data_IF_357716065496
#
_entry.id   IF_357716065496
#
_cell.length_a   1.000
_cell.length_b   1.000
_cell.length_c   1.000
_cell.angle_alpha   90.00
_cell.angle_beta   90.00
_cell.angle_gamma   90.00
#
_symmetry.space_group_name_H-M   'P 1'
#
loop_
_entity.id
_entity.type
_entity.pdbx_description
1 polymer ?
#
# COMPACT_ATOMS: atom_id res chain seq x y z
N UNK A 1 -9.83 8.35 29.41
CA UNK A 1 -9.09 7.33 28.73
C UNK A 1 -8.38 8.52 27.43
N UNK A 2 -7.22 7.98 27.52
CA UNK A 2 -6.27 8.48 26.46
C UNK A 2 -7.19 7.70 25.16
N UNK A 3 -7.25 8.51 23.85
CA UNK A 3 -8.25 8.07 22.78
C UNK A 3 -6.48 7.71 21.53
N UNK A 4 -6.10 6.68 22.12
CA UNK A 4 -5.13 6.42 21.52
C UNK A 4 -5.17 6.12 19.71
N UNK A 5 -5.96 5.67 19.86
CA UNK A 5 -6.40 5.65 17.83
C UNK A 5 -6.41 6.49 16.84
N UNK A 6 -6.75 7.77 17.75
CA UNK A 6 -6.35 8.86 16.50
C UNK A 6 -5.09 9.26 16.55
N UNK A 7 -4.21 9.16 17.42
CA UNK A 7 -2.64 9.42 17.68
C UNK A 7 -2.04 8.78 16.47
N UNK A 8 -0.80 9.46 15.48
CA UNK A 8 0.19 8.93 14.53
C UNK A 8 1.34 8.03 15.74
N UNK A 9 1.81 7.33 14.74
CA UNK A 9 3.32 7.01 15.32
C UNK A 9 4.41 7.77 16.16
N UNK A 10 4.55 9.09 15.10
CA UNK A 10 5.81 9.92 15.53
C UNK A 10 5.04 10.22 16.88
N UNK A 11 3.82 10.98 17.06
CA UNK A 11 3.34 11.80 18.65
C UNK A 11 3.69 10.17 19.86
N UNK A 12 2.88 9.18 19.31
CA UNK A 12 3.07 8.23 20.22
C UNK A 12 4.68 7.81 20.62
N UNK A 13 5.60 7.59 19.62
CA UNK A 13 7.07 8.13 19.97
C UNK A 13 7.47 8.83 21.05
N UNK A 14 6.70 10.00 21.10
CA UNK A 14 7.13 11.01 22.20
C UNK A 14 6.44 11.17 22.89
N UNK A 15 4.86 10.48 23.07
CA UNK A 15 4.61 10.28 24.59
C UNK A 15 5.19 8.91 25.48
N UNK A 16 5.50 8.03 24.54
CA UNK A 16 6.29 6.67 25.16
C UNK A 16 7.51 6.86 26.02
N UNK A 17 8.40 8.14 24.98
CA UNK A 17 9.84 8.59 25.84
C UNK A 17 9.60 9.09 26.64
N UNK A 18 8.56 10.04 26.67
CA UNK A 18 8.17 11.05 27.85
C UNK A 18 7.27 10.68 29.43
N UNK A 19 7.40 9.33 29.03
CA UNK A 19 6.09 8.67 29.80
C UNK A 19 4.80 9.23 30.67
N UNK A 20 4.13 9.57 29.08
CA UNK A 20 2.66 9.90 29.31
C UNK A 20 1.89 8.26 28.58
N UNK A 21 2.94 8.23 27.80
CA UNK A 21 1.88 6.74 27.31
C UNK A 21 2.82 5.51 27.65
N UNK A 22 2.37 4.45 28.41
CA UNK A 22 2.51 2.58 28.76
C UNK A 22 2.58 2.22 27.02
N UNK A 23 3.54 1.45 26.75
CA UNK A 23 3.77 0.88 25.53
C UNK A 23 2.68 -0.37 25.63
N UNK A 24 2.65 -0.96 27.56
CA UNK A 24 1.88 -1.83 27.95
C UNK A 24 0.11 -1.07 27.02
N UNK A 25 -0.22 -0.17 27.89
CA UNK A 25 -1.27 0.62 27.36
C UNK A 25 -1.85 0.87 26.11
N UNK A 26 -0.88 1.12 25.65
CA UNK A 26 -1.13 1.03 24.20
C UNK A 26 -1.74 0.01 23.37
N UNK A 27 -0.87 -1.23 23.76
CA UNK A 27 -1.08 -2.82 23.08
C UNK A 27 -2.20 -2.97 23.59
N UNK A 28 -2.65 -3.17 24.76
CA UNK A 28 -4.03 -3.59 25.28
C UNK A 28 -5.20 -2.27 24.56
N UNK A 29 -4.98 -0.95 24.48
CA UNK A 29 -6.03 -0.84 23.54
C UNK A 29 -6.17 -1.22 22.15
N UNK A 30 -5.04 -1.25 21.34
CA UNK A 30 -4.74 -1.49 20.07
C UNK A 30 -5.43 -3.01 19.84
N UNK A 31 -5.04 -3.69 20.34
CA UNK A 31 -5.27 -5.74 20.40
C UNK A 31 -7.08 -5.35 21.20
N UNK A 32 -7.54 -4.72 22.30
CA UNK A 32 -9.15 -4.43 22.29
C UNK A 32 -9.82 -3.97 20.93
N UNK A 33 -8.96 -2.97 20.14
CA UNK A 33 -9.77 -2.76 18.96
C UNK A 33 -9.46 -3.38 17.99
N UNK A 34 -8.48 -3.92 18.17
CA UNK A 34 -8.62 -5.40 17.04
C UNK A 34 -9.40 -6.43 16.94
N UNK A 35 -10.17 -7.04 18.02
CA UNK A 35 -10.71 -8.22 18.67
C UNK A 35 -12.29 -7.48 18.50
N UNK A 36 -12.33 -6.09 18.45
CA UNK A 36 -13.86 -5.68 18.27
C UNK A 36 -14.07 -5.46 17.58
N UNK A 37 -12.89 -5.02 16.29
CA UNK A 37 -13.27 -4.66 14.87
C UNK A 37 -13.46 -5.90 13.94
N UNK A 38 -12.82 -7.15 14.27
CA UNK A 38 -12.59 -8.74 13.65
C UNK A 38 -13.93 -9.13 13.05
N UNK A 39 -15.09 -8.80 14.07
CA UNK A 39 -16.27 -9.76 13.56
C UNK A 39 -16.74 -8.60 12.48
N UNK A 40 -16.88 -7.77 12.15
CA UNK A 40 -17.31 -6.70 11.51
C UNK A 40 -16.36 -6.41 10.09
N UNK A 41 -15.10 -6.20 10.31
CA UNK A 41 -13.81 -5.75 9.36
C UNK A 41 -13.11 -7.06 8.49
N UNK A 42 -13.06 -8.03 9.17
CA UNK A 42 -12.14 -8.93 9.39
C UNK A 42 -10.92 -8.86 8.54
N UNK A 43 -9.98 -7.62 9.24
CA UNK A 43 -8.94 -7.72 8.76
C UNK A 43 -7.32 -8.27 9.36
N UNK A 44 -7.89 -9.30 10.43
CA UNK A 44 -6.84 -10.07 10.71
C UNK A 44 -6.62 -11.63 10.01
N UNK A 45 -5.39 -12.12 9.72
CA UNK A 45 -5.24 -14.04 9.92
C UNK A 45 -4.64 -14.44 10.76
N UNK A 46 -3.88 -13.55 11.65
CA UNK A 46 -3.28 -13.92 12.74
C UNK A 46 -3.11 -13.24 13.70
N UNK A 47 -3.78 -13.08 15.21
CA UNK A 47 -3.41 -11.79 15.88
C UNK A 47 -2.48 -13.11 16.71
N UNK A 48 -1.39 -11.75 17.03
CA UNK A 48 -0.46 -11.79 17.96
C UNK A 48 -0.17 -11.59 19.71
N UNK A 49 -1.79 -11.42 19.90
CA UNK A 49 -2.37 -11.02 21.60
C UNK A 49 -0.87 -10.96 22.53
N UNK A 50 -0.72 -12.58 23.15
CA UNK A 50 0.01 -12.64 23.93
C UNK A 50 1.72 -12.33 24.07
N UNK A 51 2.49 -12.55 22.12
CA UNK A 51 3.59 -12.54 22.42
C UNK A 51 3.83 -10.73 22.19
N UNK A 52 2.93 -9.95 21.50
CA UNK A 52 2.63 -8.70 21.82
C UNK A 52 2.63 -8.09 23.22
N UNK A 53 1.82 -8.43 24.15
CA UNK A 53 2.12 -8.24 25.54
C UNK A 53 2.80 -8.38 26.31
N UNK A 54 3.85 -9.65 25.74
CA UNK A 54 4.74 -9.98 26.43
C UNK A 54 5.94 -9.02 25.98
N UNK A 55 6.16 -8.39 24.62
CA UNK A 55 6.96 -7.66 24.19
C UNK A 55 6.64 -6.16 24.77
N UNK A 56 5.56 -5.81 24.78
CA UNK A 56 4.91 -4.83 25.28
C UNK A 56 5.25 -4.28 26.71
N UNK A 57 5.50 -5.85 27.94
CA UNK A 57 5.80 -5.28 29.36
C UNK A 57 8.10 -5.12 29.32
N UNK A 58 8.20 -5.41 27.98
CA UNK A 58 9.59 -5.46 28.33
C UNK A 58 10.10 -4.09 27.53
N UNK A 59 8.89 -3.70 26.51
CA UNK A 59 9.56 -2.62 26.38
C UNK A 59 8.85 -1.40 27.19
N UNK A 60 8.38 -1.33 28.04
CA UNK A 60 7.92 -0.50 29.03
C UNK A 60 8.92 -0.65 30.37
N UNK A 61 9.34 -1.82 30.23
CA UNK A 61 10.33 -2.02 31.33
C UNK A 61 11.63 -1.17 31.04
N UNK A 62 12.02 -1.47 29.68
CA UNK A 62 12.98 -0.71 29.22
C UNK A 62 13.12 0.85 29.25
N UNK A 63 11.55 1.40 29.41
CA UNK A 63 11.55 3.22 29.64
C UNK A 63 11.65 2.97 31.20
N UNK A 64 11.29 2.42 31.71
CA UNK A 64 11.31 2.47 32.97
C UNK A 64 12.75 2.57 33.52
N UNK A 65 13.64 1.35 33.18
CA UNK A 65 15.08 1.47 33.68
C UNK A 65 15.92 2.62 32.74
N UNK A 66 14.92 3.18 32.06
CA UNK A 66 16.18 4.46 31.45
C UNK A 66 16.90 3.89 30.02
N UNK A 67 16.83 3.16 29.57
CA UNK A 67 17.26 2.18 28.02
C UNK A 67 17.87 2.94 27.58
N UNK A 68 18.74 2.84 26.48
CA UNK A 68 18.51 3.39 25.10
C UNK A 68 17.34 2.48 24.32
N UNK A 69 16.43 3.28 23.71
CA UNK A 69 15.35 2.99 23.24
C UNK A 69 14.91 2.52 21.21
N UNK A 70 15.19 1.81 20.65
CA UNK A 70 14.96 2.16 19.57
C UNK A 70 13.96 2.85 18.98
N UNK A 71 13.95 3.30 17.42
CA UNK A 71 13.33 4.47 16.66
C UNK A 71 12.11 4.53 17.02
N UNK A 72 10.82 2.83 17.13
CA UNK A 72 9.80 2.72 16.77
C UNK A 72 9.59 2.28 18.03
N UNK A 73 10.23 2.32 19.43
CA UNK A 73 10.31 1.70 20.70
C UNK A 73 8.77 1.65 21.04
N UNK A 74 8.22 0.55 21.52
CA UNK A 74 6.73 0.45 21.50
C UNK A 74 5.79 0.61 20.77
N UNK A 75 5.68 1.20 19.29
CA UNK A 75 4.90 1.05 18.45
C UNK A 75 4.71 -0.09 18.07
N UNK A 76 2.32 -0.23 18.36
CA UNK A 76 2.39 -1.24 17.40
C UNK A 76 2.23 -1.02 15.90
N UNK A 77 2.72 -2.46 15.19
CA UNK A 77 2.30 -2.35 14.10
C UNK A 77 1.71 -3.61 13.48
N UNK A 78 1.48 -3.92 11.94
CA UNK A 78 0.81 -4.99 11.65
C UNK A 78 1.52 -5.35 10.14
N UNK A 79 1.32 -6.97 9.86
CA UNK A 79 2.49 -7.38 8.68
C UNK A 79 1.56 -7.57 7.45
N UNK A 80 1.01 -7.81 6.31
CA UNK A 80 0.26 -8.56 5.35
C UNK A 80 1.02 -9.47 5.41
N UNK A 81 0.06 -10.40 5.11
CA UNK A 81 0.16 -12.19 5.65
C UNK A 81 0.92 -12.65 3.96
N UNK A 82 1.26 -12.13 2.81
CA UNK A 82 2.70 -12.34 2.26
C UNK A 82 4.32 -11.80 2.56
N UNK A 83 4.35 -11.49 3.73
CA UNK A 83 5.68 -11.00 4.19
C UNK A 83 5.79 -12.19 5.15
N UNK A 84 7.24 -12.34 5.21
CA UNK A 84 7.40 -13.64 6.17
C UNK A 84 7.94 -12.89 7.28
N UNK A 85 7.64 -13.79 8.68
CA UNK A 85 7.74 -12.92 10.09
C UNK A 85 8.11 -14.67 10.59
N UNK A 86 8.95 -14.46 11.00
CA UNK A 86 9.62 -15.64 11.43
C UNK A 86 8.76 -16.49 13.20
N UNK A 87 8.48 -17.37 13.16
CA UNK A 87 7.93 -18.11 14.03
C UNK A 87 6.03 -17.55 14.26
N UNK A 88 6.19 -16.51 13.14
CA UNK A 88 4.65 -16.38 13.33
C UNK A 88 3.66 -17.09 11.74
N UNK A 89 2.92 -17.08 11.80
CA UNK A 89 1.45 -18.08 10.45
C UNK A 89 1.55 -17.05 9.79
N UNK A 90 2.34 -17.85 8.82
CA UNK A 90 2.05 -16.68 7.31
C UNK A 90 1.27 -17.51 5.91
N UNK A 91 0.39 -17.34 5.87
CA UNK A 91 -0.69 -18.10 4.94
C UNK A 91 -0.62 -18.02 3.81
N UNK A 92 -0.11 -16.82 3.22
CA UNK A 92 0.21 -16.41 2.30
C UNK A 92 -1.59 -15.92 1.52
N UNK A 93 -2.40 -15.90 2.48
CA UNK A 93 -3.96 -15.54 2.03
C UNK A 93 -4.27 -16.86 1.52
N UNK A 94 -3.69 -18.06 1.56
CA UNK A 94 -4.59 -19.58 1.00
C UNK A 94 -4.85 -20.58 2.02
N UNK A 95 -5.60 -21.09 1.69
CA UNK A 95 -5.92 -22.68 2.90
C UNK A 95 -4.62 -23.22 2.40
N UNK A 96 -3.95 -23.52 1.18
CA UNK A 96 -2.94 -24.59 1.14
C UNK A 96 -2.04 -24.36 2.14
N UNK A 97 -1.18 -22.95 2.49
CA UNK A 97 -0.66 -22.47 3.50
C UNK A 97 -1.09 -22.26 4.64
N UNK A 98 -1.89 -22.86 5.03
CA UNK A 98 -2.65 -22.46 6.35
C UNK A 98 -2.13 -22.29 7.86
N UNK A 99 -1.30 -23.82 7.69
CA UNK A 99 -0.05 -23.95 8.49
C UNK A 99 1.03 -23.41 8.30
N UNK A 100 1.56 -22.98 7.39
CA UNK A 100 2.86 -22.48 6.63
C UNK A 100 3.21 -21.38 7.89
N UNK A 101 4.76 -21.75 8.68
CA UNK A 101 5.12 -21.09 9.72
C UNK A 101 6.66 -20.65 9.04
N UNK A 102 7.27 -19.26 8.80
CA UNK A 102 8.52 -19.29 8.65
C UNK A 102 9.61 -19.57 9.74
N UNK A 103 10.83 -19.57 9.28
CA UNK A 103 11.68 -19.25 10.07
C UNK A 103 12.55 -18.57 10.15
N UNK A 104 12.24 -17.15 9.34
CA UNK A 104 12.80 -16.10 9.00
C UNK A 104 12.41 -15.04 9.02
N UNK A 105 12.40 -13.72 9.76
CA UNK A 105 11.77 -12.35 9.50
C UNK A 105 11.93 -12.12 7.88
N UNK A 106 11.32 -11.52 6.82
CA UNK A 106 11.40 -10.60 6.16
C UNK A 106 12.26 -9.26 6.32
N UNK A 107 13.66 -9.13 5.68
CA UNK A 107 14.08 -7.53 5.76
C UNK A 107 13.54 -6.42 6.37
N UNK A 108 12.31 -5.92 6.35
CA UNK A 108 11.90 -5.37 6.44
C UNK A 108 11.44 -5.70 7.99
N UNK A 109 10.76 -6.62 8.38
CA UNK A 109 10.04 -7.25 9.66
C UNK A 109 11.23 -7.05 10.78
N UNK A 110 12.28 -7.97 10.39
CA UNK A 110 13.66 -7.73 11.08
C UNK A 110 13.34 -5.92 11.39
N UNK A 111 13.65 -5.75 10.44
CA UNK A 111 14.19 -4.05 10.75
C UNK A 111 13.94 -3.59 11.60
N UNK A 112 12.11 -3.17 11.46
CA UNK A 112 11.11 -2.65 12.70
C UNK A 112 11.16 -3.32 13.90
N UNK A 113 11.17 -4.72 13.94
CA UNK A 113 11.52 -5.37 15.37
C UNK A 113 12.92 -5.04 16.05
N UNK A 114 14.04 -4.94 15.16
CA UNK A 114 15.36 -4.23 15.86
C UNK A 114 15.00 -2.64 16.48
N UNK A 115 14.10 -2.15 15.45
CA UNK A 115 13.84 -0.95 15.82
C UNK A 115 13.05 -0.55 17.30
N UNK A 116 12.29 -1.81 17.86
CA UNK A 116 11.74 -1.74 19.15
C UNK A 116 10.24 -1.65 18.74
N UNK A 117 9.50 -1.84 17.75
CA UNK A 117 8.50 -2.04 17.45
C UNK A 117 7.73 -3.36 17.65
N UNK A 118 6.20 -3.34 17.86
CA UNK A 118 5.64 -4.73 18.05
C UNK A 118 4.69 -4.73 17.54
N UNK A 119 5.35 -6.32 16.89
CA UNK A 119 4.10 -7.22 16.02
C UNK A 119 2.96 -7.46 16.67
N UNK A 120 1.43 -6.74 16.38
CA UNK A 120 0.03 -6.90 16.47
C UNK A 120 -0.27 -8.28 15.68
N UNK A 121 -0.32 -8.35 14.59
CA UNK A 121 -0.84 -9.55 13.72
C UNK A 121 -0.45 -9.28 12.32
N UNK A 122 -0.85 -10.68 11.54
CA UNK A 122 -0.52 -10.59 10.68
C UNK A 122 -2.59 -10.16 9.47
N UNK A 123 -1.97 -9.34 8.41
CA UNK A 123 -2.80 -9.04 7.83
C UNK A 123 -4.09 -9.54 7.10
N UNK A 124 -4.68 -9.60 6.75
CA UNK A 124 -5.63 -10.22 5.34
C UNK A 124 -5.08 -10.16 4.18
N UNK A 125 -4.69 -10.40 3.26
CA UNK A 125 -4.59 -10.30 1.76
C UNK A 125 -5.52 -11.58 0.88
N UNK A 126 -5.32 -11.59 -0.22
CA UNK A 126 -6.26 -12.42 -1.40
C UNK A 126 -4.54 -13.32 -1.52
N UNK A 127 -5.12 -14.33 -2.18
CA UNK A 127 -4.69 -15.62 -2.13
C UNK A 127 -2.91 -15.23 -3.17
N UNK A 128 -1.90 -14.86 -2.72
CA UNK A 128 -0.59 -14.49 -2.93
C UNK A 128 -0.44 -13.11 -3.82
N UNK A 129 -1.75 -12.47 -3.30
CA UNK A 129 -1.86 -10.93 -3.29
C UNK A 129 -2.19 -10.80 -5.04
N UNK A 130 -2.87 -11.75 -5.54
CA UNK A 130 -3.64 -11.71 -6.74
C UNK A 130 -4.33 -10.80 -7.41
N UNK A 131 -5.17 -10.09 -6.92
CA UNK A 131 -6.15 -9.43 -7.13
C UNK A 131 -6.14 -8.21 -6.05
N UNK A 132 -7.10 -6.77 -6.60
CA UNK A 132 -7.65 -5.70 -6.15
C UNK A 132 -8.49 -5.93 -4.58
N UNK A 133 -9.02 -7.21 -4.47
CA UNK A 133 -10.05 -7.59 -3.58
C UNK A 133 -9.32 -8.23 -2.42
N UNK A 134 -9.31 -7.74 -1.34
CA UNK A 134 -9.13 -8.80 -0.45
C UNK A 134 -10.53 -9.79 0.04
N UNK A 135 -9.91 -10.74 -0.13
CA UNK A 135 -10.55 -11.96 0.07
C UNK A 135 -10.01 -13.07 -0.27
N UNK A 136 -10.17 -14.30 0.22
CA UNK A 136 -9.81 -15.49 0.32
C UNK A 136 -10.75 -16.98 0.72
N UNK A 137 -10.97 -18.11 0.47
CA UNK A 137 -11.46 -19.14 1.17
C UNK A 137 -11.12 -19.17 2.66
N UNK A 138 -9.99 -18.85 2.62
CA UNK A 138 -9.40 -19.59 4.30
C UNK A 138 -9.96 -18.06 5.16
N UNK A 139 -10.35 -17.25 4.86
CA UNK A 139 -11.01 -16.29 6.00
C UNK A 139 -12.21 -15.17 5.54
N UNK A 140 -12.54 -15.92 3.84
CA UNK A 140 -13.98 -14.82 3.75
C UNK A 140 -13.22 -12.98 3.03
N UNK A 141 -13.74 -12.27 3.61
CA UNK A 141 -13.42 -10.87 2.87
C UNK A 141 -13.60 -9.89 4.27
N UNK A 142 -12.47 -9.29 3.63
CA UNK A 142 -12.23 -7.73 4.38
C UNK A 142 -13.10 -6.61 3.99
N UNK A 143 -13.69 -6.11 4.85
CA UNK A 143 -14.63 -4.87 4.52
C UNK A 143 -13.97 -3.87 4.46
N UNK A 144 -14.34 -2.73 4.07
CA UNK A 144 -13.56 -0.95 3.71
C UNK A 144 -14.15 -0.83 5.42
N UNK A 145 -13.07 0.28 5.89
CA UNK A 145 -13.21 0.58 7.39
C UNK A 145 -14.58 1.79 7.18
N UNK A 146 -14.63 2.50 5.82
CA UNK A 146 -15.58 3.68 6.29
C UNK A 146 -17.39 2.65 6.05
N UNK A 147 -17.52 1.80 5.32
CA UNK A 147 -18.36 1.27 4.80
C UNK A 147 -18.26 -0.25 4.91
N UNK A 148 -18.88 -1.04 5.68
CA UNK A 148 -18.88 -2.24 5.50
C UNK A 148 -19.17 -2.96 3.89
N UNK A 149 -20.67 -2.73 3.80
CA UNK A 149 -20.64 -2.83 1.87
C UNK A 149 -20.01 -2.87 1.06
N UNK A 150 -18.74 -2.12 1.36
CA UNK A 150 -17.75 -1.88 0.64
C UNK A 150 -16.31 -2.77 0.30
N UNK A 151 -15.73 -2.69 -1.11
CA UNK A 151 -14.41 -3.49 -0.74
C UNK A 151 -13.29 -2.43 -0.05
N UNK A 152 -12.71 -3.25 0.70
CA UNK A 152 -11.21 -2.86 0.83
C UNK A 152 -10.19 -2.35 0.53
N UNK A 153 -10.43 -3.13 -1.12
CA UNK A 153 -9.18 -2.92 -2.02
C UNK A 153 -8.54 -3.78 -2.04
N UNK A 154 -7.58 -3.77 -2.44
CA UNK A 154 -6.26 -4.81 -2.51
C UNK A 154 -5.23 -5.02 -3.19
N UNK A 155 -4.13 -5.90 -3.30
CA UNK A 155 -4.04 -6.74 -2.61
C UNK A 155 -3.80 -6.94 -0.39
N UNK A 156 -3.41 -5.58 -0.16
CA UNK A 156 -3.03 -4.98 0.98
C UNK A 156 -4.16 -4.39 1.87
N UNK A 157 -5.94 -4.90 1.73
CA UNK A 157 -6.54 -4.33 2.27
C UNK A 157 -6.84 -4.73 3.56
N UNK A 158 -6.40 -6.15 4.39
CA UNK A 158 -6.20 -6.20 6.02
C UNK A 158 -5.62 -4.47 6.17
N UNK A 159 -3.97 -4.63 6.31
CA UNK A 159 -3.59 -3.41 6.28
C UNK A 159 -3.73 -2.08 6.43
N UNK A 160 -4.47 -1.76 5.45
CA UNK A 160 -5.07 -0.42 5.04
C UNK A 160 -6.44 -0.19 6.05
N UNK A 161 -7.31 -1.67 6.59
CA UNK A 161 -8.40 -1.36 7.37
C UNK A 161 -7.73 -1.42 8.39
N UNK A 162 -6.40 -1.99 9.21
CA UNK A 162 -6.43 -2.02 10.31
C UNK A 162 -5.76 -0.25 10.63
N UNK A 163 -5.24 0.10 9.73
CA UNK A 163 -4.30 1.51 9.88
C UNK A 163 -5.74 2.41 9.28
N UNK A 164 -6.66 2.67 8.71
CA UNK A 164 -7.40 3.64 9.06
C UNK A 164 -8.39 3.38 10.09
N UNK A 165 -8.80 2.10 10.57
CA UNK A 165 -9.54 2.09 11.80
C UNK A 165 -9.06 2.32 12.95
N UNK A 166 -7.52 2.90 12.99
CA UNK A 166 -7.07 3.11 13.99
C UNK A 166 -6.25 1.50 15.10
N UNK A 167 -6.48 0.70 14.48
CA UNK A 167 -5.83 -0.39 15.33
C UNK A 167 -4.85 -0.54 15.43
N UNK A 168 -3.59 0.16 14.66
CA UNK A 168 -1.88 -0.03 14.51
C UNK A 168 -1.85 1.42 13.65
N UNK A 169 -1.18 2.76 13.93
CA UNK A 169 -0.58 3.39 13.59
C UNK A 169 0.66 2.94 11.80
N UNK A 170 1.15 1.85 11.81
CA UNK A 170 2.06 1.60 11.40
C UNK A 170 1.59 -0.08 10.37
N UNK A 171 1.53 -0.44 9.47
CA UNK A 171 1.50 -1.72 8.41
C UNK A 171 2.27 -1.91 7.68
N UNK A 172 3.30 -2.60 7.76
CA UNK A 172 3.40 -3.31 6.35
C UNK A 172 2.84 -4.18 4.87
N UNK A 173 3.20 -3.58 3.88
CA UNK A 173 2.16 -3.81 2.93
C UNK A 173 3.14 -4.55 1.76
N UNK A 174 2.62 -4.88 1.10
CA UNK A 174 3.39 -4.48 -0.70
C UNK A 174 2.46 -4.35 -1.96
N UNK A 175 2.73 -4.20 -2.64
CA UNK A 175 2.89 -3.37 -3.92
C UNK A 175 3.06 -3.85 -5.54
N UNK A 176 2.33 -4.45 -6.13
CA UNK A 176 2.43 -5.12 -7.50
C UNK A 176 1.95 -4.72 -8.73
N UNK A 177 0.96 -4.10 -8.33
CA UNK A 177 -0.01 -3.26 -9.60
C UNK A 177 -1.18 -2.24 -8.53
N UNK A 178 -0.40 -2.03 -7.22
CA UNK A 178 -1.36 -0.81 -6.61
C UNK A 178 -1.62 -1.46 -5.41
N UNK A 179 -1.13 -2.95 -5.20
CA UNK A 179 -1.87 -3.33 -3.89
C UNK A 179 -1.40 -2.26 -2.56
N UNK A 180 -0.89 -1.56 -2.49
CA UNK A 180 -0.79 -0.54 -1.38
C UNK A 180 -1.41 0.75 -1.71
N UNK A 181 -1.46 1.21 -2.90
CA UNK A 181 -1.93 2.46 -3.37
C UNK A 181 -3.71 2.65 -3.66
N UNK A 182 -4.04 1.13 -3.64
CA UNK A 182 -5.21 0.61 -4.22
C UNK A 182 -6.12 0.95 -3.09
N UNK A 183 -5.77 -0.43 -2.16
CA UNK A 183 -6.28 0.33 -0.42
C UNK A 183 -6.05 1.47 0.07
N UNK A 184 -5.04 1.93 -0.14
CA UNK A 184 -4.90 3.40 0.52
C UNK A 184 -5.96 4.28 0.00
N UNK A 185 -6.47 4.65 -1.05
CA UNK A 185 -7.14 5.08 -1.47
C UNK A 185 -8.65 4.15 -1.10
N UNK A 186 -9.11 3.30 -1.14
CA UNK A 186 -10.48 3.04 -0.72
C UNK A 186 -10.76 3.52 0.88
N UNK A 187 -9.70 3.32 1.50
CA UNK A 187 -10.25 3.29 3.17
C UNK A 187 -9.36 4.87 3.94
N UNK A 188 -8.64 5.71 2.61
CA UNK A 188 -8.53 6.98 3.20
C UNK A 188 -7.41 7.32 4.00
N UNK A 189 -6.32 6.16 3.80
CA UNK A 189 -4.70 6.25 4.73
C UNK A 189 -3.99 6.51 3.37
N UNK A 190 -2.35 6.70 3.93
CA UNK A 190 -1.06 7.35 3.27
C UNK A 190 -0.79 5.73 3.12
N UNK A 191 -0.47 5.55 1.27
CA UNK A 191 0.14 4.54 0.95
C UNK A 191 1.08 4.66 -0.17
N UNK A 192 2.54 4.52 -0.09
CA UNK A 192 3.54 4.67 -0.59
C UNK A 192 4.57 3.36 -1.23
N UNK A 193 4.67 3.03 -3.00
CA UNK A 193 5.10 2.59 -3.80
C UNK A 193 6.46 2.94 -3.75
N UNK A 194 7.75 3.10 -3.28
CA UNK A 194 8.90 4.07 -3.09
C UNK A 194 9.49 3.01 -4.35
N UNK A 195 10.67 3.15 -5.23
CA UNK A 195 11.63 3.12 -6.35
C UNK A 195 11.85 1.46 -5.55
N UNK A 196 12.54 0.71 -6.79
CA UNK A 196 12.73 -0.36 -6.21
C UNK A 196 14.27 -0.43 -5.52
N UNK A 197 14.29 -1.45 -4.60
CA UNK A 197 15.58 -1.59 -3.64
C UNK A 197 15.47 -0.44 -2.46
N UNK A 198 14.50 0.54 -2.66
CA UNK A 198 14.68 1.34 -1.55
C UNK A 198 14.44 0.25 -0.10
N UNK A 199 13.38 -0.66 -0.42
CA UNK A 199 13.30 -1.33 0.81
C UNK A 199 13.48 -3.19 0.10
N UNK A 200 14.24 -3.43 0.74
CA UNK A 200 14.62 -5.06 0.55
C UNK A 200 13.50 -6.10 0.31
N UNK A 201 12.99 -6.66 -1.17
CA UNK A 201 12.20 -7.70 -1.03
C UNK A 201 12.60 -8.91 -1.17
N UNK A 202 12.94 -10.11 -0.17
CA UNK A 202 13.50 -11.09 -0.27
C UNK A 202 12.74 -11.96 -0.42
N UNK A 203 11.57 -12.07 -0.83
CA UNK A 203 10.63 -13.31 -1.30
C UNK A 203 10.47 -13.07 -2.88
N UNK A 204 10.73 -12.24 -3.74
CA UNK A 204 10.53 -12.29 -4.44
C UNK A 204 11.05 -13.04 -5.87
N UNK A 205 10.41 -14.06 -6.65
CA UNK A 205 11.29 -14.99 -7.57
C UNK A 205 12.24 -14.76 -8.21
N UNK A 206 11.77 -13.05 -9.19
CA UNK A 206 13.03 -13.23 -10.36
C UNK A 206 13.21 -11.39 -9.75
N UNK A 207 14.57 -11.46 -8.92
CA UNK A 207 14.52 -10.56 -8.15
C UNK A 207 15.35 -9.65 -9.30
N UNK A 208 15.65 -9.78 -10.64
CA UNK A 208 16.14 -8.85 -11.43
C UNK A 208 14.89 -8.50 -12.42
N UNK A 209 13.65 -9.00 -12.49
CA UNK A 209 13.10 -8.85 -12.86
C UNK A 209 11.88 -7.92 -12.36
N UNK A 210 11.97 -7.81 -10.75
CA UNK A 210 11.37 -7.54 -9.68
C UNK A 210 10.57 -6.62 -9.78
N UNK A 211 8.99 -6.35 -9.90
CA UNK A 211 8.36 -5.21 -10.08
C UNK A 211 6.98 -5.00 -8.86
N UNK A 212 7.55 -6.29 -7.83
CA UNK A 212 6.89 -5.78 -6.49
C UNK A 212 7.74 -5.26 -5.39
N UNK A 213 7.28 -4.55 -4.55
CA UNK A 213 7.61 -3.69 -3.32
C UNK A 213 7.29 -4.25 -2.40
N UNK A 214 7.44 -4.35 -0.95
CA UNK A 214 7.60 -3.79 0.31
C UNK A 214 7.32 -2.58 0.88
N UNK A 215 6.04 -2.12 1.16
CA UNK A 215 5.92 -0.95 0.91
C UNK A 215 5.14 -0.54 2.41
N UNK A 216 5.99 0.79 3.20
CA UNK A 216 4.42 1.30 4.60
C UNK A 216 3.22 1.72 4.09
N UNK A 217 2.11 1.43 5.31
CA UNK A 217 0.75 2.11 5.00
C UNK A 217 0.88 2.48 5.68
N UNK A 218 -0.08 3.91 6.13
CA UNK A 218 0.13 4.76 7.54
C UNK A 218 -0.85 5.98 7.38
N UNK A 219 -1.31 6.65 8.07
CA UNK A 219 -2.37 7.87 8.53
C UNK A 219 -1.40 8.99 7.60
N UNK A 220 -0.60 9.26 8.13
CA UNK A 220 0.36 10.15 7.97
C UNK A 220 1.34 10.27 6.94
N UNK A 221 2.12 11.10 6.36
CA UNK A 221 3.17 11.11 5.54
C UNK A 221 4.39 11.06 6.25
N UNK A 222 4.16 11.62 7.98
CA UNK A 222 5.13 11.77 8.66
C UNK A 222 5.56 10.21 9.15
N UNK A 223 4.84 9.52 9.44
CA UNK A 223 4.95 7.95 10.03
C UNK A 223 5.20 7.44 8.54
N UNK A 224 4.75 8.07 7.56
CA UNK A 224 5.35 6.83 6.11
C UNK A 224 6.79 7.47 5.92
N UNK A 225 7.28 8.10 5.99
CA UNK A 225 9.21 9.03 6.25
C UNK A 225 9.58 7.89 7.39
N UNK A 226 8.66 8.30 8.58
CA UNK A 226 9.92 7.31 9.98
C UNK A 226 9.59 6.13 9.56
N UNK A 227 8.26 5.45 8.96
CA UNK A 227 8.56 3.76 8.92
C UNK A 227 9.17 3.21 7.44
N UNK A 228 9.63 4.29 6.47
CA UNK A 228 10.33 3.99 5.71
C UNK A 228 11.71 4.04 5.68
N UNK A 229 12.43 5.29 6.98
CA UNK A 229 13.64 5.13 6.94
C UNK A 229 13.77 4.28 7.98
N UNK A 230 13.23 3.16 8.89
CA UNK A 230 13.48 1.94 9.54
C UNK A 230 13.27 0.74 8.10
N UNK A 231 12.34 0.91 7.28
CA UNK A 231 12.61 -0.10 6.45
C UNK A 231 13.35 -0.52 5.29
N UNK A 232 14.39 0.70 5.02
CA UNK A 232 15.28 0.55 3.74
C UNK A 232 16.83 0.35 4.59
N UNK A 233 17.68 0.34 3.73
CA UNK A 233 18.77 -0.43 3.50
C UNK A 233 19.04 -1.36 2.79
N UNK A 234 20.96 -1.39 2.76
CA UNK A 234 21.15 -3.17 1.88
C UNK A 234 20.78 -4.46 2.80
N UNK A 235 20.61 -4.67 1.87
CA UNK A 235 20.29 -6.56 1.82
C UNK A 235 20.84 -7.32 0.35
N UNK A 236 21.99 -7.97 1.45
CA UNK A 236 23.22 -8.82 0.13
C UNK A 236 22.15 -9.89 -0.90
N UNK A 237 21.17 -10.27 -0.63
CA UNK A 237 20.27 -11.09 -1.53
C UNK A 237 19.17 -10.26 -1.87
N UNK A 238 19.48 -8.96 -2.53
CA UNK A 238 18.74 -8.31 -3.13
C UNK A 238 19.27 -7.63 -4.09
N UNK A 239 19.54 -7.25 -5.22
CA UNK A 239 20.95 -6.87 -5.89
C UNK A 239 20.33 -5.44 -6.37
N UNK A 240 18.54 -4.90 -6.28
CA UNK A 240 18.59 -3.59 -6.36
C UNK A 240 18.61 -2.56 -4.77
N UNK A 241 18.66 -3.22 -3.95
CA UNK A 241 18.88 -2.91 -2.94
C UNK A 241 20.29 -2.34 -2.22
N UNK A 242 21.38 -2.99 -3.35
CA UNK A 242 22.70 -2.69 -2.75
C UNK A 242 23.16 -1.32 -2.99
N UNK A 243 24.32 -0.98 -1.99
CA UNK A 243 25.03 0.04 -2.09
C UNK A 243 24.28 1.65 -2.81
N UNK A 244 23.07 1.51 -2.49
CA UNK A 244 21.78 2.58 -2.58
C UNK A 244 22.46 3.90 -1.69
N UNK A 245 22.41 4.91 -2.02
CA UNK A 245 22.25 6.36 -1.52
C UNK A 245 21.47 6.39 -0.36
N UNK A 246 21.92 6.61 0.59
CA UNK A 246 21.05 7.04 2.03
C UNK A 246 20.26 8.17 1.92
N UNK A 247 18.97 8.01 2.50
CA UNK A 247 18.42 9.49 2.10
C UNK A 247 17.49 9.25 3.48
N UNK A 248 17.53 10.33 4.35
CA UNK A 248 16.70 10.90 5.50
C UNK A 248 14.96 10.89 5.22
N UNK A 249 14.23 9.97 5.28
CA UNK A 249 12.89 9.79 4.55
C UNK A 249 12.09 10.34 5.52
N UNK A 250 12.27 10.72 6.72
CA UNK A 250 11.91 10.60 8.46
C UNK A 250 11.54 12.49 8.12
N UNK A 251 13.02 13.26 7.72
CA UNK A 251 13.44 14.57 7.68
C UNK A 251 12.67 14.61 6.36
N UNK A 252 12.33 13.98 5.17
CA UNK A 252 11.40 14.54 3.87
C UNK A 252 10.37 14.66 4.07
N UNK A 253 9.73 13.46 4.90
CA UNK A 253 8.42 13.59 5.31
C UNK A 253 7.49 14.62 6.26
N UNK A 254 8.62 15.35 6.85
CA UNK A 254 8.25 16.64 7.82
C UNK A 254 8.68 17.61 7.11
N UNK A 255 9.19 17.71 5.86
CA UNK A 255 8.97 18.55 5.38
C UNK A 255 7.68 19.67 5.36
N UNK A 256 8.30 21.33 5.16
CA UNK A 256 7.12 22.14 5.43
C UNK A 256 7.44 23.83 4.11
N UNK A 257 7.08 24.07 3.42
CA UNK A 257 7.15 24.70 2.15
C UNK A 257 5.59 24.93 1.26
N UNK A 258 5.98 25.35 -0.05
CA UNK A 258 4.43 25.48 -0.99
C UNK A 258 5.47 24.65 -2.39
N UNK A 259 4.74 24.75 -3.05
CA UNK A 259 5.25 24.42 -4.40
C UNK A 259 5.18 25.66 -5.25
N UNK A 260 5.83 26.88 -4.99
CA UNK A 260 6.13 27.95 -5.91
C UNK A 260 7.51 27.24 -6.73
N UNK A 261 7.04 27.46 -8.18
CA UNK A 261 8.05 27.60 -9.17
C UNK A 261 8.16 25.97 -9.35
N UNK A 262 7.17 25.22 -9.09
CA UNK A 262 6.96 23.86 -9.28
C UNK A 262 6.22 23.76 -10.52
N UNK A 263 6.25 22.76 -11.32
CA UNK A 263 6.09 22.49 -12.60
C UNK A 263 5.20 21.01 -12.12
N UNK A 264 3.84 21.29 -12.56
CA UNK A 264 2.51 19.65 -11.93
C UNK A 264 2.19 19.25 -13.37
N UNK A 265 2.23 18.20 -14.05
CA UNK A 265 1.46 17.27 -14.87
C UNK A 265 0.63 16.67 -14.28
N UNK A 266 -0.82 17.12 -14.78
CA UNK A 266 -1.29 15.91 -14.06
C UNK A 266 -2.52 15.17 -15.25
N UNK A 267 -2.76 13.80 -15.08
CA UNK A 267 -4.38 13.57 -16.14
C UNK A 267 -4.66 12.91 -15.26
N UNK A 268 -6.37 12.67 -15.54
CA UNK A 268 -7.37 11.93 -14.42
C UNK A 268 -7.14 10.50 -14.67
N UNK A 269 -7.32 10.12 -16.30
CA UNK A 269 -7.38 8.94 -16.87
C UNK A 269 -6.92 8.63 -17.42
N UNK A 270 -6.10 7.77 -18.43
CA UNK A 270 -5.52 7.14 -19.77
C UNK A 270 -6.30 7.50 -20.88
N UNK A 271 -6.02 7.53 -21.81
CA UNK A 271 -7.06 7.38 -23.26
C UNK A 271 -7.89 6.48 -23.32
N UNK A 272 -9.25 6.54 -23.42
CA UNK A 272 -9.71 5.75 -23.38
C UNK A 272 -11.03 5.34 -22.18
N UNK A 273 -10.42 5.67 -20.79
CA UNK A 273 -10.87 5.45 -19.39
C UNK A 273 -11.48 6.94 -19.17
N UNK A 274 -12.27 7.05 -18.73
CA UNK A 274 -12.89 7.93 -17.45
C UNK A 274 -12.98 7.61 -16.00
N UNK A 275 -12.61 8.85 -15.56
CA UNK A 275 -13.16 8.97 -13.78
C UNK A 275 -14.46 8.94 -13.52
N UNK A 276 -15.27 9.01 -12.50
CA UNK A 276 -16.30 9.49 -11.62
C UNK A 276 -16.43 10.71 -11.88
N UNK A 277 -17.62 11.37 -11.50
CA UNK A 277 -17.79 12.71 -11.38
C UNK A 277 -17.08 13.25 -9.91
N UNK A 278 -17.85 12.46 -8.89
CA UNK A 278 -17.10 12.52 -7.84
C UNK A 278 -15.60 12.09 -7.04
N UNK A 279 -14.62 11.53 -8.56
CA UNK A 279 -13.23 11.67 -8.51
C UNK A 279 -13.20 12.86 -9.16
N UNK A 280 -13.76 12.95 -9.96
CA UNK A 280 -13.53 13.80 -10.95
C UNK A 280 -13.65 15.88 -10.15
N UNK A 281 -14.63 15.95 -8.99
CA UNK A 281 -15.10 16.62 -8.22
C UNK A 281 -13.64 17.41 -7.31
N UNK A 282 -13.21 16.09 -6.66
CA UNK A 282 -12.23 15.89 -6.05
C UNK A 282 -10.59 16.31 -6.12
N UNK A 283 -10.58 15.86 -7.82
CA UNK A 283 -9.47 15.40 -7.96
C UNK A 283 -9.14 17.14 -8.62
N UNK A 284 -10.24 17.80 -9.01
CA UNK A 284 -10.52 19.30 -9.42
C UNK A 284 -10.15 20.10 -8.28
N UNK A 285 -10.36 19.95 -7.26
CA UNK A 285 -10.18 20.55 -5.60
C UNK A 285 -9.07 20.32 -5.34
N UNK A 286 -8.57 18.83 -4.97
CA UNK A 286 -6.93 18.92 -4.91
C UNK A 286 -5.58 19.49 -5.77
N UNK A 287 -6.15 19.69 -7.37
CA UNK A 287 -5.28 20.84 -7.80
C UNK A 287 -5.60 22.39 -7.84
N UNK A 288 -6.90 22.50 -7.49
CA UNK A 288 -6.69 23.76 -6.92
C UNK A 288 -5.88 24.25 -5.97
N UNK A 289 -5.91 23.37 -4.81
CA UNK A 289 -4.70 23.26 -3.90
C UNK A 289 -3.47 23.45 -3.85
N UNK A 290 -2.87 22.38 -5.06
CA UNK A 290 -1.52 22.59 -5.17
C UNK A 290 -1.21 23.98 -6.00
N UNK A 291 -2.32 24.32 -7.09
CA UNK A 291 -2.43 25.74 -7.76
C UNK A 291 -2.32 27.06 -6.64
N UNK A 292 -2.98 26.61 -6.08
CA UNK A 292 -3.05 27.87 -4.66
C UNK A 292 -1.76 27.70 -3.60
N UNK A 293 -0.84 26.68 -3.48
CA UNK A 293 0.21 26.93 -2.85
C UNK A 293 1.37 26.99 -4.21
N UNK A 294 0.97 27.50 -4.96
CA UNK A 294 1.93 27.82 -5.88
C UNK A 294 2.93 27.30 -7.13
N UNK A 295 2.22 26.16 -7.71
CA UNK A 295 2.21 25.00 -8.45
C UNK A 295 1.83 25.87 -9.83
N UNK A 296 2.81 25.38 -11.23
CA UNK A 296 1.71 25.73 -12.30
C UNK A 296 1.18 23.86 -12.76
N UNK A 297 0.53 23.94 -13.02
CA UNK A 297 -0.16 22.87 -13.73
C UNK A 297 -0.32 23.07 -14.73
N UNK A 298 0.25 21.62 -15.78
CA UNK A 298 -0.48 21.72 -17.31
C UNK A 298 -0.94 20.25 -17.20
N UNK A 299 -1.86 19.99 -18.43
CA UNK A 299 -2.40 18.11 -18.59
C UNK A 299 -0.84 17.82 -19.43
N UNK A 300 -1.15 16.24 -18.96
CA UNK A 300 -0.14 15.87 -19.85
C UNK A 300 -0.78 14.73 -20.99
N UNK A 301 0.07 14.17 -22.08
CA UNK A 301 -1.19 13.67 -23.08
C UNK A 301 -0.88 12.19 -22.58
N UNK A 302 -2.07 11.16 -22.58
CA UNK A 302 -2.01 10.00 -21.76
C UNK A 302 -2.33 9.18 -23.01
N UNK A 303 -2.11 9.07 -24.14
CA UNK A 303 -2.87 8.08 -25.26
C UNK A 303 -1.56 6.57 -25.33
N UNK A 304 -0.18 7.60 -24.63
CA UNK A 304 0.42 6.18 -24.71
C UNK A 304 1.02 5.52 -23.21
N UNK A 305 -0.47 5.50 -22.48
CA UNK A 305 -0.50 4.71 -21.09
C UNK A 305 -1.61 3.85 -20.59
N UNK A 306 -1.74 3.58 -22.22
CA UNK A 306 -2.76 2.06 -22.40
C UNK A 306 -1.70 0.57 -21.93
N UNK A 307 -1.42 0.45 -20.72
CA UNK A 307 -0.29 -0.47 -20.34
C UNK A 307 -0.82 -2.24 -19.68
N UNK A 308 -1.94 -2.19 -19.70
CA UNK A 308 -2.55 -3.49 -19.33
C UNK A 308 -2.28 -4.69 -20.01
N UNK A 309 -2.16 -4.73 -21.59
CA UNK A 309 -2.09 -5.69 -22.23
C UNK A 309 -0.45 -6.01 -21.90
N UNK A 310 0.86 -4.92 -21.92
CA UNK A 310 2.03 -5.61 -21.19
C UNK A 310 2.12 -5.73 -19.87
N UNK A 311 1.16 -5.07 -18.87
CA UNK A 311 1.31 -5.62 -18.11
C UNK A 311 0.89 -7.10 -17.55
N UNK A 312 0.09 -7.69 -18.07
CA UNK A 312 -0.48 -8.86 -18.43
C UNK A 312 0.31 -10.11 -18.73
N UNK A 313 0.99 -9.42 -20.18
CA UNK A 313 2.01 -10.47 -20.35
C UNK A 313 3.38 -10.67 -19.39
N UNK A 314 3.62 -10.02 -18.94
CA UNK A 314 5.06 -9.80 -17.72
C UNK A 314 4.37 -10.28 -16.37
N UNK A 315 3.32 -9.96 -15.87
CA UNK A 315 2.95 -10.21 -14.99
C UNK A 315 2.14 -11.97 -14.62
N UNK A 316 1.21 -12.33 -15.56
CA UNK A 316 0.48 -13.52 -15.73
C UNK A 316 1.79 -14.38 -16.24
N UNK A 317 2.42 -14.16 -16.86
CA UNK A 317 3.60 -14.97 -16.68
C UNK A 317 4.44 -15.82 -15.99
N UNK A 318 4.63 -14.82 -15.11
CA UNK A 318 5.34 -14.92 -13.87
C UNK A 318 4.33 -15.72 -12.62
N UNK A 319 3.28 -15.38 -12.29
CA UNK A 319 2.01 -16.13 -11.76
C UNK A 319 2.12 -17.28 -12.54
N UNK A 320 1.58 -17.79 -13.74
CA UNK A 320 1.30 -18.94 -14.20
C UNK A 320 2.99 -19.91 -14.08
N UNK A 321 4.17 -19.58 -14.23
CA UNK A 321 4.79 -20.02 -13.70
C UNK A 321 5.01 -20.62 -12.78
N UNK A 322 4.88 -19.92 -11.26
CA UNK A 322 5.11 -19.63 -10.02
C UNK A 322 3.86 -20.35 -9.51
N UNK A 323 2.75 -20.59 -10.39
CA UNK A 323 1.22 -21.01 -9.33
C UNK A 323 0.58 -22.20 -10.23
N UNK A 324 1.09 -22.39 -11.27
CA UNK A 324 0.33 -23.05 -12.14
C UNK A 324 0.35 -24.68 -11.76
N UNK A 325 1.74 -25.20 -11.17
CA UNK A 325 1.89 -26.39 -10.51
C UNK A 325 0.63 -26.49 -9.28
N UNK A 326 0.70 -25.63 -9.02
CA UNK A 326 -0.17 -25.57 -7.25
C UNK A 326 -1.45 -26.03 -8.24
N UNK A 327 -1.91 -24.67 -8.59
CA UNK A 327 -3.47 -24.79 -9.59
C UNK A 327 -3.79 -26.15 -9.65
N UNK A 328 -3.20 -27.11 -10.58
CA UNK A 328 -2.97 -28.46 -11.25
C UNK A 328 -2.90 -29.17 -10.00
N UNK A 329 -2.20 -29.30 -9.07
CA UNK A 329 -2.35 -30.11 -7.89
C UNK A 329 -3.63 -30.00 -6.80
N UNK A 330 -4.04 -29.16 -6.26
CA UNK A 330 -4.52 -28.12 -5.08
C UNK A 330 -5.71 -27.15 -5.89
N UNK A 331 -6.27 -27.19 -7.11
CA UNK A 331 -7.22 -26.05 -7.87
C UNK A 331 -8.51 -26.10 -7.00
N UNK A 332 -8.87 -27.57 -6.31
CA UNK A 332 -10.19 -27.19 -5.25
C UNK A 332 -10.11 -26.11 -3.98
N UNK A 333 -8.45 -26.20 -3.29
CA UNK A 333 -8.38 -25.41 -2.43
C UNK A 333 -8.88 -23.93 -2.78
N UNK A 334 -8.38 -23.29 -4.18
CA UNK A 334 -7.87 -22.16 -4.40
C UNK A 334 -9.29 -21.08 -5.14
N UNK A 335 -9.51 -19.96 -4.78
CA UNK A 335 -10.81 -19.24 -5.34
C UNK A 335 -10.77 -19.69 -6.88
N UNK A 336 -11.74 -19.94 -7.54
CA UNK A 336 -12.14 -19.27 -8.91
C UNK A 336 -11.27 -18.29 -9.74
N UNK A 337 -11.92 -17.15 -9.01
CA UNK A 337 -10.67 -15.69 -9.43
C UNK A 337 -9.17 -16.23 -9.24
N UNK A 338 -8.99 -16.61 -8.31
CA UNK A 338 -7.14 -16.96 -9.05
C UNK A 338 -6.91 -17.96 -10.17
N UNK A 339 -7.63 -19.01 -9.86
CA UNK A 339 -7.56 -20.39 -10.88
C UNK A 339 -7.39 -19.51 -12.45
N UNK A 340 -8.46 -18.66 -12.35
CA UNK A 340 -8.51 -17.97 -13.76
C UNK A 340 -7.46 -17.24 -14.36
N UNK A 341 -7.17 -16.55 -13.09
CA UNK A 341 -5.50 -15.66 -13.38
C UNK A 341 -4.76 -15.94 -13.89
N UNK A 342 -4.75 -17.34 -13.20
CA UNK A 342 -3.01 -17.97 -13.40
C UNK A 342 -3.47 -18.76 -14.82
N UNK A 343 -4.27 -19.15 -14.53
CA UNK A 343 -4.74 -20.06 -16.32
C UNK A 343 -4.83 -19.29 -17.81
N UNK A 344 -4.77 -17.71 -17.31
CA UNK A 344 -5.07 -16.51 -18.61
C UNK A 344 -3.81 -16.25 -19.02
N UNK A 345 -3.10 -16.76 -18.71
CA UNK A 345 -1.59 -16.64 -19.33
C UNK A 345 -1.28 -17.88 -20.30
N UNK A 346 -1.76 -18.35 -20.60
CA UNK A 346 -1.66 -20.19 -21.09
C UNK A 346 -1.35 -19.78 -22.45
N UNK A 347 -1.68 -18.56 -23.45
CA UNK A 347 -1.21 -18.42 -24.85
C UNK A 347 0.11 -17.64 -25.30
N UNK A 348 0.57 -17.24 -23.72
CA UNK A 348 1.90 -16.50 -24.49
C UNK A 348 3.19 -17.38 -24.41
N UNK A 349 3.74 -16.99 -25.45
CA UNK A 349 4.88 -17.68 -25.94
C UNK A 349 6.45 -16.76 -25.11
N UNK A 350 7.17 -17.71 -24.75
CA UNK A 350 8.62 -16.33 -24.49
C UNK A 350 9.01 -15.33 -25.45
N UNK A 351 8.42 -15.15 -26.93
CA UNK A 351 8.46 -14.06 -27.66
C UNK A 351 7.78 -12.90 -27.04
N UNK A 352 6.36 -13.12 -26.84
CA UNK A 352 5.59 -12.38 -25.75
C UNK A 352 5.80 -11.86 -24.85
N UNK A 353 6.65 -12.40 -23.94
CA UNK A 353 7.14 -11.58 -22.49
C UNK A 353 8.63 -10.98 -23.22
N UNK A 354 9.25 -11.11 -24.07
CA UNK A 354 10.40 -10.62 -24.69
C UNK A 354 10.41 -9.22 -24.73
N UNK A 355 8.93 -9.74 -25.94
CA UNK A 355 8.34 -8.11 -26.51
C UNK A 355 7.65 -7.45 -25.52
N UNK A 356 7.47 -7.64 -24.08
CA UNK A 356 6.21 -7.31 -23.76
C UNK A 356 7.64 -6.38 -22.74
N UNK A 357 8.79 -6.74 -22.29
CA UNK A 357 9.97 -6.29 -21.74
C UNK A 357 10.71 -5.34 -22.37
N UNK A 358 10.48 -5.12 -23.85
CA UNK A 358 10.74 -4.35 -24.68
C UNK A 358 10.16 -2.94 -24.88
N UNK A 359 8.73 -3.20 -24.59
CA UNK A 359 7.75 -2.31 -24.19
C UNK A 359 7.88 -1.67 -23.37
N UNK A 360 8.14 -2.21 -22.08
CA UNK A 360 8.23 -2.19 -20.64
C UNK A 360 9.45 -0.80 -20.74
N UNK A 361 10.89 -1.29 -21.49
CA UNK A 361 11.62 -0.17 -21.86
C UNK A 361 11.34 1.09 -22.29
N UNK A 362 10.27 1.09 -23.05
CA UNK A 362 9.85 2.10 -23.90
C UNK A 362 8.91 3.31 -22.98
N UNK A 363 7.98 2.31 -22.31
CA UNK A 363 7.18 3.03 -21.17
C UNK A 363 7.98 3.91 -20.24
N UNK A 364 9.36 2.96 -19.60
CA UNK A 364 10.04 3.82 -18.85
C UNK A 364 10.80 5.06 -19.49
N UNK A 365 11.03 4.89 -20.64
CA UNK A 365 11.97 6.24 -21.32
C UNK A 365 10.71 7.47 -21.88
N UNK A 366 9.18 6.98 -21.93
CA UNK A 366 8.30 7.97 -22.16
C UNK A 366 8.24 8.77 -20.63
N UNK A 367 7.93 7.86 -19.56
CA UNK A 367 7.39 8.57 -18.50
C UNK A 367 8.65 9.13 -17.72
N UNK A 368 10.14 8.98 -17.78
CA UNK A 368 10.93 9.45 -17.61
C UNK A 368 11.22 10.98 -18.34
N UNK A 369 10.65 10.72 -19.71
CA UNK A 369 10.71 12.31 -20.95
C UNK A 369 9.85 13.45 -19.80
N UNK A 370 8.85 12.95 -19.12
CA UNK A 370 7.82 13.50 -18.76
C UNK A 370 8.41 14.45 -17.62
N UNK A 371 9.13 14.16 -17.03
CA UNK A 371 9.94 14.91 -16.34
C UNK A 371 10.98 15.77 -16.35
N UNK A 372 11.39 15.79 -17.55
CA UNK A 372 11.90 17.38 -18.29
C UNK A 372 11.51 18.28 -18.27
N UNK A 373 9.91 18.17 -17.99
CA UNK A 373 8.98 19.71 -18.46
C UNK A 373 8.24 19.31 -16.79
N UNK A 374 8.50 18.89 -15.85
CA UNK A 374 7.57 18.30 -14.59
C UNK A 374 8.27 18.06 -13.69
N UNK A 375 7.99 18.62 -12.44
CA UNK A 375 8.65 17.90 -11.04
C UNK A 375 7.84 16.85 -10.80
N UNK A 376 6.09 16.86 -10.24
CA UNK A 376 5.58 15.65 -9.69
C UNK A 376 4.48 15.44 -11.12
N UNK A 377 4.45 14.50 -11.18
CA UNK A 377 3.32 14.01 -11.64
C UNK A 377 2.09 13.87 -10.47
N UNK A 378 1.16 13.98 -11.48
CA UNK A 378 -0.15 14.14 -9.85
C UNK A 378 -1.47 13.52 -10.82
N UNK A 379 -1.87 12.05 -10.42
CA UNK A 379 -3.29 11.01 -11.27
C UNK A 379 -4.30 11.10 -9.79
N UNK A 380 -5.56 10.90 -10.17
CA UNK A 380 -6.36 10.30 -9.04
C UNK A 380 -5.60 8.56 -9.09
N UNK A 381 -5.92 8.02 -8.34
CA UNK A 381 -5.69 6.96 -7.57
C UNK A 381 -6.53 5.68 -8.10
N UNK A 382 -7.71 5.91 -8.26
CA UNK A 382 -9.18 5.57 -8.52
C UNK A 382 -10.07 6.33 -9.48
N UNK A 383 -10.54 5.54 -10.45
CA UNK A 383 -11.22 6.06 -11.12
C UNK A 383 -12.58 6.52 -10.25
N UNK A 384 -13.24 5.94 -8.88
CA UNK A 384 -14.22 5.87 -8.35
C UNK A 384 -13.88 5.26 -6.94
N UNK A 385 -14.65 5.49 -5.89
CA UNK A 385 -15.01 5.25 -4.92
C UNK A 385 -14.57 3.39 -4.68
N UNK A 386 -14.43 3.22 -3.35
CA UNK A 386 -14.34 1.66 -3.05
C UNK A 386 -16.26 0.52 -3.72
N UNK A 387 -15.63 0.07 -4.50
CA UNK A 387 -16.35 -0.84 -5.14
C UNK A 387 -17.32 -1.73 -4.18
N UNK A 388 -18.58 -2.23 -4.51
CA UNK A 388 -19.18 -3.03 -3.72
C UNK A 388 -18.50 -4.30 -3.13
N UNK A 389 -18.78 -4.35 -2.18
CA UNK A 389 -17.81 -5.54 -1.34
C UNK A 389 -17.77 -7.23 -2.42
N UNK A 390 -18.99 -7.32 -2.97
CA UNK A 390 -18.95 -8.82 -3.81
C UNK A 390 -18.60 -8.60 -4.90
N UNK A 391 -18.26 -7.52 -5.52
CA UNK A 391 -17.54 -7.43 -6.93
C UNK A 391 -16.52 -8.16 -7.45
N UNK A 392 -16.98 -9.01 -8.40
CA UNK A 392 -15.15 -9.83 -8.95
C UNK A 392 -14.48 -9.23 -9.62
N UNK A 393 -13.54 -9.62 -9.76
CA UNK A 393 -12.37 -8.85 -11.05
C UNK A 393 -12.82 -9.28 -12.00
N UNK A 394 -13.60 -9.93 -12.34
CA UNK A 394 -13.82 -10.46 -14.27
C UNK A 394 -15.23 -9.81 -14.19
N UNK A 395 -16.00 -9.30 -12.94
CA UNK A 395 -17.69 -9.15 -13.54
C UNK A 395 -17.19 -7.28 -14.07
N UNK A 396 -18.23 -6.93 -14.86
CA UNK A 396 -18.86 -5.12 -15.21
C UNK A 396 -18.64 -4.88 -13.78
N UNK A 397 -18.06 -3.60 -13.60
CA UNK A 397 -18.90 -2.24 -12.78
C UNK A 397 -19.27 -1.25 -13.30
N UNK A 398 -20.50 -0.59 -12.40
CA UNK A 398 -21.57 0.23 -12.78
C UNK A 398 -20.01 1.80 -12.42
N UNK A 399 -20.16 2.70 -12.82
CA UNK A 399 -19.98 3.88 -13.00
C UNK A 399 -20.10 5.12 -13.34
N UNK A 400 -21.05 5.88 -12.50
CA UNK A 400 -21.84 7.08 -13.14
C UNK A 400 -23.19 6.62 -13.99
N UNK A 401 -23.98 5.34 -13.92
CA UNK A 401 -24.66 4.90 -14.69
C UNK A 401 -24.40 4.30 -15.85
N UNK A 402 -22.73 4.01 -16.10
CA UNK A 402 -22.48 2.83 -16.95
C UNK A 402 -21.62 1.73 -16.50
N UNK A 403 -21.36 0.93 -17.37
CA UNK A 403 -21.04 -0.44 -16.61
C UNK A 403 -19.78 -0.36 -17.68
N UNK A 404 -18.74 -1.25 -17.17
CA UNK A 404 -17.49 -1.05 -17.82
C UNK A 404 -16.91 -2.44 -17.56
N UNK A 405 -16.67 -3.12 -18.59
CA UNK A 405 -15.50 -4.48 -18.47
C UNK A 405 -14.27 -4.25 -17.91
N UNK A 406 -13.50 -4.82 -17.11
CA UNK A 406 -11.97 -4.84 -17.02
C UNK A 406 -11.78 -4.04 -15.62
N UNK A 407 -11.98 -4.39 -14.47
CA UNK A 407 -11.83 -3.61 -13.55
C UNK A 407 -10.46 -2.90 -13.12
N UNK A 408 -9.29 -4.00 -13.85
CA UNK A 408 -8.04 -3.15 -14.03
C UNK A 408 -7.79 -2.02 -14.82
N UNK A 409 -8.17 -2.16 -16.44
CA UNK A 409 -8.05 -0.73 -17.19
C UNK A 409 -9.41 0.24 -16.95
N UNK A 410 -9.95 0.03 -16.13
CA UNK A 410 -10.84 0.76 -15.28
C UNK A 410 -11.01 1.47 -14.41
N UNK A 411 -10.79 0.76 -13.09
CA UNK A 411 -10.85 1.32 -11.58
C UNK A 411 -9.38 1.55 -11.04
N UNK A 412 -8.21 1.49 -11.14
CA UNK A 412 -7.23 1.59 -11.70
C UNK A 412 -6.15 1.54 -12.40
N UNK A 413 -6.45 2.11 -13.70
CA UNK A 413 -5.29 2.34 -15.22
C UNK A 413 -3.93 3.06 -14.49
N UNK A 414 -3.68 3.31 -13.73
CA UNK A 414 -2.57 4.52 -13.40
C UNK A 414 -1.50 3.68 -12.57
N UNK A 415 -1.79 2.69 -11.62
CA UNK A 415 -1.13 2.32 -10.72
C UNK A 415 -0.13 1.19 -11.12
N UNK A 416 -0.59 0.71 -12.53
CA UNK A 416 0.28 -0.63 -12.86
C UNK A 416 1.43 0.10 -13.67
N UNK A 417 1.23 1.05 -14.55
CA UNK A 417 2.40 2.12 -14.92
C UNK A 417 3.76 2.50 -14.37
N UNK A 418 3.43 2.49 -13.24
CA UNK A 418 4.40 2.61 -12.03
C UNK A 418 4.85 1.52 -11.35
N UNK A 419 4.36 0.51 -11.13
CA UNK A 419 4.70 -0.49 -11.28
C UNK A 419 5.92 -1.20 -12.21
N UNK A 420 5.31 -0.95 -13.58
CA UNK A 420 6.40 -1.26 -14.61
C UNK A 420 7.46 -0.66 -14.63
N UNK A 421 7.04 0.64 -14.46
CA UNK A 421 8.31 1.52 -15.04
C UNK A 421 9.38 1.54 -13.48
N UNK A 422 8.65 1.26 -12.46
CA UNK A 422 9.49 1.68 -10.97
C UNK A 422 9.82 3.00 -10.57
N UNK A 423 8.96 3.67 -11.29
CA UNK A 423 8.58 5.12 -10.61
C UNK A 423 8.11 5.13 -9.13
N UNK A 424 8.52 5.89 -8.23
CA UNK A 424 8.04 5.69 -7.00
C UNK A 424 6.66 7.05 -7.20
N UNK A 425 5.46 6.47 -6.31
CA UNK A 425 4.41 6.95 -5.84
C UNK A 425 3.82 6.80 -4.80
N UNK A 426 2.80 7.89 -3.97
CA UNK A 426 2.06 8.21 -3.31
C UNK A 426 0.74 8.12 -3.14
N UNK A 427 -0.14 7.41 -2.62
CA UNK A 427 -1.26 7.83 -2.37
C UNK A 427 -1.71 8.66 -1.53
N UNK A 428 -2.56 9.43 -1.38
CA UNK A 428 -2.50 10.14 0.04
C UNK A 428 -4.57 10.53 -0.12
N UNK A 429 -4.97 10.65 0.61
CA UNK A 429 -6.57 10.94 0.96
C UNK A 429 -6.65 12.45 -0.01
N UNK A 430 -7.77 12.43 -0.71
CA UNK A 430 -7.73 14.15 -0.89
C UNK A 430 -9.39 14.51 -0.77
N UNK A 431 -9.86 13.66 0.46
CA UNK A 431 -11.31 14.27 0.44
C UNK A 431 -12.23 12.89 0.57
N UNK A 432 -13.52 13.31 0.68
CA UNK A 432 -14.78 12.21 1.01
C UNK A 432 -15.24 12.40 -0.97
N UNK A 433 -15.72 11.60 -1.16
CA UNK A 433 -17.36 11.40 -2.06
C UNK A 433 -18.37 11.83 -1.42
N UNK A 434 -19.63 11.84 -2.51
CA UNK A 434 -21.19 12.10 -1.93
C UNK A 434 -21.34 10.80 -1.13
N UNK A 435 -21.03 9.31 -1.36
CA UNK A 435 -21.10 8.47 -0.66
C UNK A 435 -20.65 8.05 0.45
N UNK A 436 -19.96 9.26 0.72
CA UNK A 436 -18.91 9.09 2.38
C UNK A 436 -17.73 8.38 2.28
N UNK A 437 -17.21 7.88 1.11
CA UNK A 437 -16.22 6.64 1.25
C UNK A 437 -14.76 8.13 0.21
N UNK A 438 -13.39 7.45 0.83
CA UNK A 438 -12.35 8.42 0.82
C UNK A 438 -12.26 8.22 -0.63
N UNK A 439 -11.50 9.39 -1.42
CA UNK A 439 -10.89 9.50 -2.56
C UNK A 439 -9.72 9.53 -2.88
N UNK A 440 -8.69 9.31 -3.16
CA UNK A 440 -7.18 9.78 -3.39
C UNK A 440 -6.51 10.06 -4.53
N UNK A 441 -5.90 10.81 -4.33
CA UNK A 441 -4.96 11.46 -5.13
C UNK A 441 -3.54 10.67 -5.45
N UNK A 442 -2.79 10.39 -6.45
CA UNK A 442 -1.64 9.51 -6.43
C UNK A 442 -0.53 10.85 -6.89
N UNK A 443 0.31 11.25 -5.93
CA UNK A 443 1.32 11.87 -6.40
C UNK A 443 3.08 10.65 -7.45
N UNK A 444 3.54 10.96 -8.10
CA UNK A 444 4.38 10.39 -8.81
C UNK A 444 6.11 11.31 -9.28
N UNK A 445 6.75 11.11 -8.89
CA UNK A 445 8.36 11.60 -8.98
C UNK A 445 9.11 10.99 -9.87
N UNK A 446 10.05 11.42 -10.55
CA UNK A 446 11.59 11.22 -11.62
C UNK A 446 11.75 9.70 -10.96
N UNK A 447 12.13 8.54 -11.54
CA UNK A 447 12.51 7.70 -11.07
C UNK A 447 14.02 7.56 -9.50
N UNK A 448 13.91 7.09 -8.74
CA UNK A 448 14.61 7.36 -7.52
C UNK A 448 14.54 8.77 -6.88
N UNK A 449 13.68 9.48 -6.93
CA UNK A 449 13.38 10.71 -6.00
C UNK A 449 12.31 10.58 -4.85
N UNK A 450 12.27 9.51 -4.45
CA UNK A 450 11.59 9.15 -3.33
C UNK A 450 11.47 10.06 -1.89
N UNK A 451 12.82 11.02 -1.91
CA UNK A 451 12.80 12.03 -0.91
C UNK A 451 11.47 12.99 -1.39
N UNK A 452 12.06 13.43 -2.89
CA UNK A 452 11.25 14.73 -3.13
C UNK A 452 9.61 14.54 -3.30
N UNK A 453 9.70 12.71 -3.54
CA UNK A 453 8.07 12.67 -3.62
C UNK A 453 7.49 12.33 -1.81
N UNK A 454 8.21 12.17 -0.79
CA UNK A 454 7.90 11.97 0.38
C UNK A 454 7.80 14.12 0.55
N UNK A 455 8.67 14.95 0.24
CA UNK A 455 8.38 16.42 0.79
C UNK A 455 7.16 16.90 0.20
N UNK A 456 6.79 16.55 -0.90
CA UNK A 456 5.88 16.88 -1.93
C UNK A 456 4.60 16.94 -1.17
N UNK A 457 4.70 15.26 -0.62
CA UNK A 457 3.06 14.86 0.05
C UNK A 457 2.91 15.58 1.30
N UNK A 458 3.86 15.65 2.18
CA UNK A 458 4.14 16.16 2.88
C UNK A 458 3.12 17.60 3.24
N UNK A 459 4.23 18.52 1.99
CA UNK A 459 3.44 19.89 2.16
C UNK A 459 1.58 20.08 1.53
N UNK A 460 1.28 18.73 0.54
CA UNK A 460 0.24 18.55 0.55
C UNK A 460 -0.82 18.26 1.93
N UNK A 461 -0.37 17.01 2.35
CA UNK A 461 -1.13 17.12 3.71
C UNK A 461 -1.36 17.97 4.71
N UNK A 462 -0.67 18.96 4.50
CA UNK A 462 -0.28 20.26 5.53
C UNK A 462 -1.52 20.77 5.40
N UNK A 463 -1.72 21.00 3.62
CA UNK A 463 -2.64 22.42 2.92
C UNK A 463 -4.51 21.51 3.29
N UNK A 464 -4.13 19.85 2.65
CA UNK A 464 -5.84 19.31 2.80
C UNK A 464 -5.97 19.03 4.24
N UNK A 465 -4.96 18.86 5.20
CA UNK A 465 -5.48 17.94 6.60
C UNK A 465 -5.69 16.47 6.46
N UNK A 466 -5.50 15.63 7.27
CA UNK A 466 -6.06 13.98 7.76
C UNK A 466 -7.54 13.96 7.15
N UNK A 467 -7.87 13.22 6.89
CA UNK A 467 -9.61 12.78 6.64
C UNK A 467 -9.51 12.67 8.08
N UNK A 468 -11.09 12.73 8.19
CA UNK A 468 -11.52 12.25 9.58
C UNK A 468 -11.21 11.03 9.86
N UNK A 469 -11.84 10.60 11.06
CA UNK A 469 -11.78 8.98 11.10
C UNK A 469 -12.80 8.16 10.52
N UNK A 470 -12.53 6.93 10.58
CA UNK A 470 -14.12 6.24 9.79
C UNK A 470 -14.66 6.11 10.53
N UNK A 471 -16.41 5.92 10.51
CA UNK A 471 -17.09 6.22 11.25
C UNK A 471 -17.14 5.17 12.06
N UNK A 472 -16.55 5.59 13.83
CA UNK A 472 -16.92 4.16 14.57
C UNK A 472 -18.38 3.02 14.50
N UNK A 473 -17.27 2.02 14.04
CA UNK A 473 -18.19 0.72 13.73
C UNK A 473 -18.56 -0.39 14.73
N UNK A 474 -18.61 0.37 15.85
CA UNK A 474 -18.30 -0.52 16.92
C UNK A 474 -19.10 0.00 17.80
#
# INVERSE_FOLDING_TARGET
MTNFHSLSATELMVLIRTRKVSPVELMQASLARAEALQPVLNCFITLCGDQAMQKAREAEQAVMDGKPLGRLHGIPYTVKDLVNTADIRTTFGTVLHQANIPTEDAPAVARLNAAGAILLGKTTTPEFGSQPFTRSPLFGQTRNAWNAQRTSGGSSGGAAVATAAGVTPLAIATDGGGSTRIPAACNGVVGIKQSNGVVPHSQAQDLFGNQTYVTPTTRTVADTGLMLDVMTGDYDLDPWSIRRQSVDYEKAACYRGDFCGKRIRYCYAPEGRTVSNDVKENFDAALRVLEGLGATLEPFDARDFIVEPIWRTINHTVWRARFLPLVEKHGDTFSETFRRQVLSAGDFSAIDYQEAMFARTNLFKRLQALFDSADLLVTPTLTRTALPLDTDLFDPFEMDGRYYDGIRTHWYPWTMVFNMTGHPAITLPSGLARDGLPVGIQFVTRWGSDEQLLRDAAIFEQAMGIPGQPPDVI
#
